data_IF_722448733867
#
_entry.id   IF_722448733867
#
_cell.length_a   1.000
_cell.length_b   1.000
_cell.length_c   1.000
_cell.angle_alpha   90.00
_cell.angle_beta   90.00
_cell.angle_gamma   90.00
#
_symmetry.space_group_name_H-M   'P 1'
#
loop_
_entity.id
_entity.type
_entity.pdbx_description
1 polymer ?
#
# COMPACT_ATOMS: atom_id res chain seq x y z
N UNK A 1 21.59 -25.39 -1.49
CA UNK A 1 20.21 -25.13 -1.51
C UNK A 1 19.82 -25.31 -2.86
N UNK A 2 19.26 -26.36 -3.12
CA UNK A 2 18.30 -27.20 -4.91
C UNK A 2 17.00 -27.72 -4.13
N UNK A 3 16.60 -27.63 -3.46
CA UNK A 3 15.19 -28.10 -3.12
C UNK A 3 14.07 -26.52 -2.87
N UNK A 4 14.15 -25.94 -4.03
CA UNK A 4 13.01 -25.61 -4.37
C UNK A 4 11.77 -26.76 -5.11
N UNK A 5 10.56 -26.53 -4.22
CA UNK A 5 9.23 -27.20 -5.00
C UNK A 5 9.11 -26.93 -6.47
N UNK A 6 8.60 -27.81 -7.40
CA UNK A 6 8.80 -27.42 -9.15
C UNK A 6 8.07 -26.17 -9.48
N UNK A 7 7.22 -25.27 -8.53
CA UNK A 7 6.25 -24.49 -8.75
C UNK A 7 5.46 -23.63 -7.56
N UNK A 8 6.27 -22.73 -6.68
CA UNK A 8 5.52 -22.28 -5.61
C UNK A 8 4.07 -21.12 -6.11
N UNK A 9 3.12 -20.88 -6.09
CA UNK A 9 1.87 -20.10 -7.01
C UNK A 9 2.89 -18.94 -6.87
N UNK A 10 2.03 -18.27 -7.60
CA UNK A 10 2.54 -16.87 -8.15
C UNK A 10 2.26 -16.03 -7.32
N UNK A 11 1.39 -15.97 -6.65
CA UNK A 11 1.85 -14.87 -5.81
C UNK A 11 2.89 -14.68 -4.64
N UNK A 12 2.96 -16.73 -4.34
CA UNK A 12 4.00 -15.79 -3.04
C UNK A 12 5.36 -16.02 -3.86
N UNK A 13 6.24 -14.28 -3.35
CA UNK A 13 7.13 -14.10 -4.39
C UNK A 13 8.26 -14.14 -3.42
N UNK A 14 8.34 -14.93 -1.85
CA UNK A 14 9.32 -14.99 -1.78
C UNK A 14 10.72 -16.03 -2.01
N UNK A 15 12.02 -15.13 -2.49
CA UNK A 15 13.18 -15.03 -3.21
C UNK A 15 13.17 -15.40 -4.51
N UNK A 16 12.11 -15.44 -5.57
CA UNK A 16 11.41 -15.89 -6.53
C UNK A 16 12.78 -14.51 -7.25
N UNK A 17 12.36 -13.43 -7.30
CA UNK A 17 12.64 -12.21 -7.79
C UNK A 17 14.04 -11.76 -7.59
N UNK A 18 15.08 -11.47 -8.36
CA UNK A 18 16.03 -10.62 -7.95
C UNK A 18 16.18 -8.96 -9.18
N UNK A 19 15.45 -8.52 -9.50
CA UNK A 19 15.55 -7.26 -9.73
C UNK A 19 15.79 -6.20 -9.04
N UNK A 20 16.16 -4.76 -9.25
CA UNK A 20 16.36 -3.32 -8.98
C UNK A 20 15.14 -3.32 -7.79
N UNK A 21 15.16 -2.52 -6.44
CA UNK A 21 14.57 -2.11 -6.03
C UNK A 21 14.21 -0.91 -6.25
N UNK A 22 12.82 -0.26 -7.18
CA UNK A 22 12.32 1.13 -7.44
C UNK A 22 11.53 1.56 -5.98
N UNK A 23 11.85 2.74 -5.91
CA UNK A 23 11.95 3.34 -4.49
C UNK A 23 11.06 4.61 -4.67
N UNK A 24 10.41 4.96 -6.16
CA UNK A 24 10.14 6.07 -6.17
C UNK A 24 8.35 5.91 -5.50
N UNK A 25 7.79 7.01 -5.47
CA UNK A 25 6.37 7.32 -4.70
C UNK A 25 5.74 7.80 -5.87
N UNK A 26 4.48 7.18 -6.29
CA UNK A 26 3.31 7.86 -7.12
C UNK A 26 2.17 7.82 -5.85
N UNK A 27 1.26 9.37 -6.39
CA UNK A 27 0.03 9.61 -5.58
C UNK A 27 -0.92 8.76 -6.51
N UNK A 28 -1.62 7.68 -5.54
CA UNK A 28 -2.62 7.28 -6.09
C UNK A 28 -3.88 7.41 -6.14
N UNK A 29 -4.04 6.90 -7.87
CA UNK A 29 -5.24 8.15 -8.25
C UNK A 29 -6.47 7.99 -8.08
N UNK A 30 -7.40 8.85 -8.24
CA UNK A 30 -8.65 8.44 -7.77
C UNK A 30 -9.54 7.58 -8.02
N UNK A 31 -9.16 6.69 -8.97
CA UNK A 31 -9.86 5.28 -9.13
C UNK A 31 -9.26 4.30 -8.70
N UNK A 32 -8.36 4.42 -8.21
CA UNK A 32 -7.59 3.23 -7.20
C UNK A 32 -7.92 3.31 -5.74
N UNK A 33 -8.22 4.81 -5.25
CA UNK A 33 -8.87 5.13 -4.33
C UNK A 33 -9.99 4.50 -3.99
N UNK A 34 -10.93 4.50 -5.31
CA UNK A 34 -12.28 4.31 -5.30
C UNK A 34 -12.21 3.10 -4.88
N UNK A 35 -11.44 1.86 -5.82
CA UNK A 35 -11.73 0.49 -5.78
C UNK A 35 -11.08 -0.27 -4.31
N UNK A 36 -10.04 0.40 -3.64
CA UNK A 36 -9.61 0.25 -2.22
C UNK A 36 -11.10 0.62 -1.50
N UNK A 37 -11.41 1.20 -1.57
CA UNK A 37 -12.47 1.93 -0.72
C UNK A 37 -13.56 0.96 -0.91
N UNK A 38 -14.02 0.66 -2.14
CA UNK A 38 -15.11 -0.43 -2.42
C UNK A 38 -14.51 -1.92 -2.18
N UNK A 39 -13.35 -2.56 -2.14
CA UNK A 39 -13.17 -3.84 -1.63
C UNK A 39 -13.59 -3.56 -0.18
N UNK A 40 -13.06 -2.28 0.62
CA UNK A 40 -13.19 -2.37 2.41
C UNK A 40 -14.76 -2.17 2.45
N UNK A 41 -15.67 -1.38 1.62
CA UNK A 41 -16.89 -1.47 2.18
C UNK A 41 -17.51 -2.70 1.87
N UNK A 42 -17.33 -3.76 1.06
CA UNK A 42 -17.65 -5.10 0.59
C UNK A 42 -17.20 -6.38 1.56
N UNK A 43 -16.01 -6.07 1.94
CA UNK A 43 -15.62 -6.63 2.82
C UNK A 43 -15.89 -6.78 4.87
N UNK A 44 -16.83 -5.14 4.87
CA UNK A 44 -17.02 -4.56 6.14
C UNK A 44 -18.05 -5.61 6.89
N UNK A 45 -18.07 -5.44 8.09
CA UNK A 45 -19.05 -6.14 9.63
C UNK A 45 -20.16 -6.04 8.66
N UNK A 46 -21.12 -4.97 8.22
CA UNK A 46 -22.14 -4.79 8.34
C UNK A 46 -22.60 -5.08 6.67
N UNK A 47 -21.94 -5.59 5.95
CA UNK A 47 -22.27 -6.38 4.28
C UNK A 47 -21.99 -7.36 4.38
N UNK A 48 -20.99 -7.84 4.90
CA UNK A 48 -20.11 -9.25 4.98
C UNK A 48 -20.05 -10.09 3.14
N UNK A 49 -20.55 -9.14 2.04
CA UNK A 49 -20.13 -9.99 0.65
C UNK A 49 -19.47 -11.08 0.97
N UNK A 50 -17.73 -10.56 1.58
CA UNK A 50 -16.92 -11.59 1.09
C UNK A 50 -15.75 -11.16 2.73
N UNK A 51 -15.13 -12.44 2.59
CA UNK A 51 -13.87 -12.25 3.14
C UNK A 51 -12.53 -11.96 2.23
N UNK A 52 -12.01 -11.57 3.39
CA UNK A 52 -10.53 -11.61 2.68
C UNK A 52 -9.98 -12.64 1.98
N UNK A 53 -10.05 -13.81 2.88
CA UNK A 53 -9.80 -15.26 2.57
C UNK A 53 -10.48 -15.26 0.88
N UNK A 54 -11.28 -15.32 0.77
CA UNK A 54 -12.33 -15.30 -0.21
C UNK A 54 -11.81 -14.19 -1.59
N UNK A 55 -11.13 -13.11 -1.11
CA UNK A 55 -10.38 -12.27 -2.21
C UNK A 55 -9.27 -12.79 -2.54
N UNK A 56 -8.69 -13.55 -1.24
CA UNK A 56 -7.08 -13.74 -1.41
C UNK A 56 -6.99 -15.12 -2.64
N UNK A 57 -8.26 -16.14 -2.34
CA UNK A 57 -8.28 -17.21 -3.30
C UNK A 57 -8.76 -16.94 -4.79
N UNK A 58 -9.27 -15.77 -5.23
CA UNK A 58 -9.71 -15.54 -6.30
C UNK A 58 -8.37 -15.35 -7.46
N UNK A 59 -7.65 -14.15 -6.47
CA UNK A 59 -6.38 -13.77 -6.89
C UNK A 59 -4.98 -14.51 -7.18
N UNK A 60 -4.90 -15.73 -6.23
CA UNK A 60 -4.12 -16.64 -5.67
C UNK A 60 -4.43 -17.66 -6.88
N UNK A 61 -5.42 -18.07 -7.43
CA UNK A 61 -5.67 -18.96 -8.35
C UNK A 61 -5.33 -18.62 -10.21
N UNK A 62 -5.00 -17.28 -10.08
CA UNK A 62 -4.42 -16.64 -11.27
C UNK A 62 -3.32 -17.47 -11.70
N UNK A 63 -3.20 -17.74 -13.14
CA UNK A 63 -2.09 -18.23 -13.61
C UNK A 63 -0.76 -17.39 -13.23
N UNK A 64 0.44 -17.79 -13.59
CA UNK A 64 2.21 -16.91 -13.19
C UNK A 64 1.90 -15.97 -14.30
N UNK A 65 1.53 -16.21 -15.48
CA UNK A 65 1.81 -14.96 -16.71
C UNK A 65 0.29 -13.89 -15.99
N UNK A 66 -0.56 -14.14 -16.17
CA UNK A 66 -1.82 -13.52 -15.72
C UNK A 66 -1.41 -12.61 -14.10
N UNK A 67 -1.13 -13.11 -13.46
CA UNK A 67 -0.86 -12.51 -11.99
C UNK A 67 0.00 -11.39 -12.01
N UNK A 68 0.98 -11.81 -12.50
CA UNK A 68 2.50 -11.03 -12.85
C UNK A 68 1.78 -9.82 -14.00
N UNK A 69 1.54 -9.61 -15.24
CA UNK A 69 0.98 -8.89 -15.76
C UNK A 69 0.16 -7.92 -15.78
N UNK A 70 -0.95 -8.32 -14.16
CA UNK A 70 -1.99 -7.41 -14.45
C UNK A 70 -1.30 -6.25 -13.16
N UNK A 71 -2.49 -5.29 -13.31
CA UNK A 71 -1.64 -4.24 -12.30
C UNK A 71 -2.08 -4.54 -10.97
N UNK A 72 -2.31 -4.06 -9.89
CA UNK A 72 -2.33 -3.93 -8.61
C UNK A 72 -3.74 -4.06 -7.87
N UNK A 73 -4.41 -3.00 -8.72
CA UNK A 73 -5.49 -2.62 -8.08
C UNK A 73 -6.80 -3.15 -8.96
N UNK A 74 -6.54 -3.52 -10.48
CA UNK A 74 -7.02 -4.69 -11.51
C UNK A 74 -6.97 -6.13 -10.44
N UNK A 75 -6.14 -6.38 -10.25
CA UNK A 75 -6.20 -7.74 -9.27
C UNK A 75 -7.12 -7.92 -8.28
N UNK A 76 -7.62 -6.83 -7.54
CA UNK A 76 -8.72 -6.37 -6.83
C UNK A 76 -9.76 -6.50 -7.01
N UNK A 77 -9.98 -5.76 -8.60
CA UNK A 77 -11.24 -5.34 -9.33
C UNK A 77 -12.04 -6.94 -9.65
N UNK A 78 -10.91 -7.54 -10.14
CA UNK A 78 -10.97 -8.98 -10.86
C UNK A 78 -11.50 -9.69 -9.38
N UNK A 79 -10.80 -9.73 -8.61
CA UNK A 79 -11.51 -10.44 -7.21
C UNK A 79 -12.82 -10.22 -6.44
N UNK A 80 -13.13 -8.65 -6.42
CA UNK A 80 -14.78 -8.37 -6.06
C UNK A 80 -15.82 -8.48 -7.15
N UNK A 81 -15.21 -8.24 -8.40
CA UNK A 81 -16.10 -8.54 -9.58
C UNK A 81 -16.55 -9.87 -9.68
N UNK A 82 -15.50 -10.94 -9.59
CA UNK A 82 -15.63 -12.41 -9.44
C UNK A 82 -16.86 -12.96 -8.40
N UNK A 83 -16.25 -12.50 -7.71
CA UNK A 83 -17.05 -12.66 -6.11
C UNK A 83 -18.43 -12.60 -5.87
N UNK A 84 -19.16 -11.07 -6.29
CA UNK A 84 -20.16 -10.75 -6.63
C UNK A 84 -21.12 -11.41 -7.73
N UNK A 85 -20.02 -11.73 -8.84
CA UNK A 85 -20.98 -12.78 -9.28
C UNK A 85 -21.35 -14.44 -8.87
N UNK A 86 -19.93 -15.08 -8.13
CA UNK A 86 -20.27 -15.99 -7.42
C UNK A 86 -21.45 -16.61 -6.56
N UNK A 87 -21.61 -15.09 -5.73
CA UNK A 87 -22.46 -14.99 -4.72
C UNK A 87 -24.01 -14.13 -5.07
N UNK A 88 -24.16 -14.12 -6.80
CA UNK A 88 -25.52 -14.00 -7.46
C UNK A 88 -25.41 -12.60 -6.79
N UNK A 89 -24.82 -11.56 -6.47
CA UNK A 89 -24.86 -10.14 -6.00
C UNK A 89 -25.42 -9.38 -7.28
N UNK A 90 -24.40 -9.53 -8.43
CA UNK A 90 -24.80 -8.62 -9.49
C UNK A 90 -25.15 -10.42 -10.59
N UNK A 91 -25.14 -10.24 -11.38
CA UNK A 91 -25.04 -11.38 -12.51
C UNK A 91 -24.35 -10.88 -13.83
N UNK A 92 -23.99 -11.71 -14.63
CA UNK A 92 -23.07 -11.29 -16.10
C UNK A 92 -23.75 -10.42 -16.84
N UNK A 93 -24.79 -10.67 -17.10
CA UNK A 93 -25.87 -9.95 -18.01
C UNK A 93 -26.09 -8.16 -17.67
N UNK A 94 -26.13 -8.39 -16.05
CA UNK A 94 -25.79 -6.77 -15.52
C UNK A 94 -24.54 -6.13 -15.80
N UNK A 95 -23.89 -6.91 -15.59
CA UNK A 95 -22.47 -6.46 -16.00
C UNK A 95 -21.96 -6.15 -17.11
N UNK A 96 -22.17 -6.46 -18.27
CA UNK A 96 -22.26 -7.04 -19.91
C UNK A 96 -22.95 -5.56 -20.43
N UNK A 97 -24.48 -5.49 -19.58
CA UNK A 97 -25.62 -4.26 -20.06
C UNK A 97 -24.63 -3.29 -19.95
N UNK A 98 -24.06 -2.88 -18.57
CA UNK A 98 -23.69 -1.59 -17.96
C UNK A 98 -22.24 -1.43 -18.17
N UNK A 99 -21.30 -2.42 -18.57
CA UNK A 99 -20.12 -2.00 -19.13
C UNK A 99 -20.25 -1.59 -20.68
N UNK A 100 -21.27 -2.47 -21.40
CA UNK A 100 -22.06 -1.39 -22.79
C UNK A 100 -22.29 -0.36 -23.01
N UNK A 101 -23.42 -0.23 -21.84
CA UNK A 101 -23.73 1.10 -22.42
C UNK A 101 -22.94 2.50 -21.44
N UNK A 102 -21.58 2.02 -20.92
CA UNK A 102 -20.43 2.79 -20.37
C UNK A 102 -19.67 3.24 -21.89
N UNK A 103 -19.64 2.38 -22.84
CA UNK A 103 -18.98 2.43 -24.16
C UNK A 103 -19.43 3.05 -24.60
N UNK A 104 -21.15 3.00 -25.00
CA UNK A 104 -21.80 3.55 -25.58
C UNK A 104 -21.71 5.02 -25.31
N UNK A 105 -21.67 5.73 -23.99
CA UNK A 105 -21.63 6.79 -23.40
C UNK A 105 -20.41 7.26 -23.69
N UNK A 106 -19.40 6.92 -24.36
CA UNK A 106 -17.70 7.28 -23.92
C UNK A 106 -17.22 6.91 -22.66
N UNK A 107 -17.97 6.84 -21.74
CA UNK A 107 -17.63 6.52 -20.64
C UNK A 107 -16.35 5.83 -20.07
N UNK A 108 -15.69 4.77 -21.23
CA UNK A 108 -14.82 4.19 -20.96
C UNK A 108 -13.47 5.26 -21.41
N UNK A 109 -13.41 6.15 -21.90
CA UNK A 109 -12.36 7.17 -22.41
C UNK A 109 -11.57 7.60 -21.46
N UNK A 110 -10.50 7.88 -21.55
CA UNK A 110 -9.71 8.65 -20.32
C UNK A 110 -9.45 10.28 -20.93
N UNK A 111 -9.96 11.24 -20.63
CA UNK A 111 -9.72 12.47 -21.35
C UNK A 111 -8.12 12.93 -20.78
N UNK A 112 -7.25 12.58 -21.95
CA UNK A 112 -5.76 12.97 -21.88
C UNK A 112 -5.93 14.74 -21.96
N UNK A 113 -4.60 15.11 -20.91
CA UNK A 113 -4.70 16.75 -20.51
C UNK A 113 -4.28 17.19 -22.32
N UNK A 114 -6.29 17.65 -22.96
CA UNK A 114 -6.78 18.44 -24.32
C UNK A 114 -7.92 18.90 -23.57
N UNK A 115 -7.84 19.50 -22.46
CA UNK A 115 -9.12 20.72 -22.26
C UNK A 115 -8.04 21.91 -22.08
N UNK A 116 -7.95 22.35 -23.64
CA UNK A 116 -7.52 24.00 -23.99
C UNK A 116 -8.09 24.64 -22.93
N UNK A 117 -7.13 24.96 -22.50
CA UNK A 117 -7.42 27.28 -21.87
C UNK A 117 -8.11 27.73 -22.95
N UNK A 118 -8.94 28.26 -22.21
CA UNK A 118 -9.69 29.26 -22.69
C UNK A 118 -8.47 30.17 -22.80
N UNK A 119 -8.44 31.34 -24.24
CA UNK A 119 -7.32 32.26 -24.33
C UNK A 119 -7.91 33.08 -24.34
N UNK A 120 -7.71 33.81 -23.49
CA UNK A 120 -7.93 35.09 -22.55
C UNK A 120 -6.51 35.85 -23.40
N UNK A 121 -6.58 36.77 -24.49
CA UNK A 121 -5.12 37.31 -25.00
C UNK A 121 -4.59 38.40 -24.03
N UNK A 122 -3.32 37.94 -23.44
CA UNK A 122 -2.39 39.09 -23.27
C UNK A 122 -0.85 38.95 -24.03
N UNK A 123 -0.89 40.19 -24.31
CA UNK A 123 0.47 40.38 -25.35
C UNK A 123 1.92 39.92 -24.77
N UNK A 124 2.70 39.32 -25.61
CA UNK A 124 4.24 39.48 -25.22
C UNK A 124 5.09 40.10 -24.48
N UNK A 125 5.79 38.83 -23.45
CA UNK A 125 6.75 39.33 -23.40
C UNK A 125 7.60 38.43 -23.79
N UNK A 126 8.70 38.38 -24.32
CA UNK A 126 9.99 37.75 -24.48
C UNK A 126 10.89 37.22 -23.22
N UNK A 127 11.52 36.16 -23.18
CA UNK A 127 13.14 36.27 -22.72
C UNK A 127 13.22 34.80 -22.84
N UNK A 128 14.41 34.70 -23.75
CA UNK A 128 15.31 33.70 -24.00
C UNK A 128 15.97 33.19 -22.45
N UNK A 129 15.84 31.58 -22.34
CA UNK A 129 16.75 31.24 -21.64
C UNK A 129 17.25 29.53 -22.35
N UNK A 130 18.29 29.61 -22.86
CA UNK A 130 18.97 28.41 -23.15
C UNK A 130 19.04 27.72 -21.70
N UNK A 131 18.75 26.21 -21.91
CA UNK A 131 18.98 25.20 -21.16
C UNK A 131 18.75 23.66 -21.88
N UNK A 132 19.93 23.17 -22.24
CA UNK A 132 20.55 22.28 -22.27
C UNK A 132 20.03 21.07 -21.76
N UNK A 133 19.04 20.15 -21.67
CA UNK A 133 18.44 19.53 -20.18
C UNK A 133 19.00 17.97 -21.88
N UNK A 134 20.39 17.74 -21.69
CA UNK A 134 20.56 16.21 -21.71
C UNK A 134 19.56 15.29 -20.03
N UNK A 135 18.65 15.15 -20.74
CA UNK A 135 17.14 14.78 -19.88
C UNK A 135 17.71 12.96 -20.20
N UNK A 136 18.49 12.54 -19.91
CA UNK A 136 18.61 11.17 -20.53
C UNK A 136 17.99 10.06 -19.19
N UNK A 137 16.49 10.57 -18.66
CA UNK A 137 15.71 9.81 -17.65
C UNK A 137 15.18 8.36 -18.26
N UNK A 138 15.82 7.12 -17.45
CA UNK A 138 15.09 6.20 -17.47
C UNK A 138 13.79 6.59 -17.72
N UNK A 139 12.91 6.79 -19.03
CA UNK A 139 10.96 6.58 -18.75
C UNK A 139 10.82 4.99 -18.12
N UNK A 140 9.83 5.55 -16.94
CA UNK A 140 8.84 3.95 -16.75
C UNK A 140 7.42 4.95 -16.38
N UNK A 141 6.83 3.96 -17.19
CA UNK A 141 5.40 4.66 -17.35
C UNK A 141 4.87 4.74 -16.56
N UNK A 142 4.31 5.96 -16.28
CA UNK A 142 2.70 6.23 -14.99
C UNK A 142 2.24 5.75 -15.99
N UNK A 143 1.11 4.90 -14.93
CA UNK A 143 0.57 4.24 -16.04
C UNK A 143 -1.12 4.49 -16.90
N UNK A 144 -1.17 5.75 -16.58
CA UNK A 144 -2.40 6.71 -16.98
C UNK A 144 -1.22 7.61 -18.63
N UNK A 145 0.01 7.29 -18.35
CA UNK A 145 0.31 8.13 -19.85
C UNK A 145 -0.34 7.08 -20.75
N UNK A 146 -1.30 7.81 -21.59
CA UNK A 146 -0.91 7.33 -23.08
C UNK A 146 -2.41 6.33 -23.23
N UNK A 147 -3.02 6.01 -21.97
CA UNK A 147 -4.27 5.16 -21.73
C UNK A 147 -5.38 6.20 -22.45
N UNK A 148 -6.11 5.85 -23.46
CA UNK A 148 -6.84 6.52 -24.19
C UNK A 148 -8.20 6.12 -23.85
N UNK A 149 -8.25 4.92 -23.46
CA UNK A 149 -9.55 4.06 -23.21
C UNK A 149 -8.80 3.02 -21.78
N UNK A 150 -9.62 3.03 -20.89
CA UNK A 150 -10.03 2.31 -19.64
C UNK A 150 -9.76 0.97 -20.00
N UNK A 151 -9.17 0.30 -19.08
CA UNK A 151 -8.73 -1.47 -19.25
C UNK A 151 -9.62 -2.00 -19.06
N UNK A 152 -9.98 -2.94 -19.97
CA UNK A 152 -11.06 -3.96 -19.37
C UNK A 152 -11.61 -3.97 -17.83
N UNK A 153 -10.63 -4.17 -16.97
CA UNK A 153 -11.03 -4.03 -15.14
C UNK A 153 -11.00 -2.32 -14.75
N UNK A 154 -10.64 -1.25 -15.05
CA UNK A 154 -11.19 -0.52 -15.16
C UNK A 154 -12.13 0.06 -15.23
N UNK A 155 -12.89 -0.50 -16.75
CA UNK A 155 -14.07 -0.27 -17.30
C UNK A 155 -15.12 -1.69 -16.11
N UNK A 156 -14.61 -2.39 -15.77
CA UNK A 156 -15.16 -3.58 -14.94
C UNK A 156 -15.47 -2.67 -13.67
N UNK A 157 -14.81 -2.26 -12.55
CA UNK A 157 -14.34 -1.50 -11.83
C UNK A 157 -15.71 -0.75 -11.93
N UNK A 158 -15.95 0.25 -12.60
CA UNK A 158 -16.67 1.68 -13.13
C UNK A 158 -17.86 0.44 -12.95
N UNK A 159 -18.55 -0.12 -13.70
CA UNK A 159 -19.35 -1.51 -14.23
C UNK A 159 -19.92 -1.69 -12.87
N UNK A 160 -19.04 -2.10 -11.86
CA UNK A 160 -19.39 -2.31 -10.69
C UNK A 160 -19.84 -1.51 -9.35
N UNK A 161 -19.36 -0.35 -9.47
CA UNK A 161 -19.62 0.40 -8.74
C UNK A 161 -21.10 1.06 -9.30
N UNK A 162 -21.59 1.08 -10.29
CA UNK A 162 -22.76 2.26 -10.92
C UNK A 162 -23.93 1.12 -10.13
N UNK A 163 -23.57 -0.83 -10.55
CA UNK A 163 -24.94 -0.96 -10.39
C UNK A 163 -24.85 -1.37 -8.74
N UNK A 164 -23.78 -1.42 -7.86
CA UNK A 164 -23.89 -1.38 -6.43
C UNK A 164 -24.47 -0.44 -6.03
N UNK A 165 -24.10 0.82 -7.11
CA UNK A 165 -25.05 1.98 -6.50
C UNK A 165 -26.40 1.81 -6.76
N UNK A 166 -27.04 1.35 -7.68
CA UNK A 166 -28.15 1.41 -8.30
C UNK A 166 -28.39 0.46 -7.52
N UNK A 167 -28.30 -0.80 -6.88
CA UNK A 167 -28.97 -1.64 -6.29
C UNK A 167 -29.20 -1.21 -4.93
N UNK A 168 -28.26 -0.24 -4.25
CA UNK A 168 -28.33 0.25 -2.49
C UNK A 168 -27.52 -0.61 -1.91
N UNK A 169 -26.79 -1.28 -2.50
CA UNK A 169 -25.66 -1.97 -1.84
C UNK A 169 -24.64 -0.29 -0.97
N UNK A 170 -24.15 0.22 -1.98
CA UNK A 170 -23.35 1.15 -1.54
C UNK A 170 -24.09 2.45 -1.37
N UNK A 171 -24.05 3.25 -0.88
CA UNK A 171 -24.16 5.11 -1.35
C UNK A 171 -22.48 5.60 -1.76
N UNK A 172 -23.18 6.65 -2.30
CA UNK A 172 -22.03 7.47 -2.69
C UNK A 172 -21.28 8.26 -1.64
N UNK A 173 -22.02 8.98 -0.88
CA UNK A 173 -21.63 8.89 0.65
C UNK A 173 -20.48 7.64 1.09
N UNK A 174 -21.36 6.43 1.58
CA UNK A 174 -20.18 5.95 1.82
C UNK A 174 -19.33 5.44 1.06
N UNK A 175 -18.80 5.45 -0.17
CA UNK A 175 -17.78 5.41 -0.96
C UNK A 175 -16.51 6.04 -0.52
N UNK A 176 -17.53 7.88 -0.81
CA UNK A 176 -16.76 9.22 0.04
C UNK A 176 -15.90 9.10 1.15
N UNK A 177 -16.81 8.57 2.50
CA UNK A 177 -16.22 8.76 3.50
C UNK A 177 -15.45 7.46 4.00
N UNK A 178 -15.50 6.30 3.03
CA UNK A 178 -14.20 5.47 3.14
C UNK A 178 -12.79 5.95 2.67
N UNK A 179 -12.73 6.77 1.26
CA UNK A 179 -11.87 6.77 1.12
C UNK A 179 -11.16 8.23 1.85
N UNK A 180 -12.04 9.57 2.16
CA UNK A 180 -11.39 10.01 3.18
C UNK A 180 -11.03 9.33 4.74
N UNK A 181 -11.93 8.80 5.09
CA UNK A 181 -10.95 7.75 6.60
C UNK A 181 -9.91 7.31 5.85
N UNK A 182 -9.63 6.76 4.77
CA UNK A 182 -8.64 5.39 4.83
C UNK A 182 -7.43 7.03 4.29
N UNK A 183 -7.34 8.21 3.58
CA UNK A 183 -6.51 9.14 3.21
C UNK A 183 -6.38 10.33 5.16
N UNK A 184 -7.29 10.11 5.31
CA UNK A 184 -6.71 10.85 7.13
C UNK A 184 -5.80 9.24 7.57
N UNK A 185 -5.13 8.76 7.33
CA UNK A 185 -4.29 7.84 7.92
C UNK A 185 -2.79 8.12 7.66
N UNK A 186 -2.27 8.45 8.83
CA UNK A 186 -0.78 8.88 8.65
C UNK A 186 0.26 8.37 9.36
N UNK A 187 1.81 8.00 9.21
CA UNK A 187 2.81 7.58 9.49
C UNK A 187 2.89 8.29 10.89
N UNK A 188 2.51 9.65 10.94
CA UNK A 188 2.55 10.32 12.34
C UNK A 188 1.93 9.73 13.59
N UNK A 189 1.00 9.18 13.46
CA UNK A 189 0.54 8.14 14.28
C UNK A 189 1.54 7.08 14.75
N UNK A 190 1.96 6.46 14.05
CA UNK A 190 3.33 5.08 14.83
C UNK A 190 4.22 5.90 15.21
N UNK A 191 4.83 7.50 14.44
CA UNK A 191 5.75 8.06 15.08
C UNK A 191 5.62 8.65 16.54
N UNK A 192 3.88 9.05 16.85
CA UNK A 192 3.81 8.80 17.97
C UNK A 192 3.76 8.07 19.10
N UNK A 193 3.64 7.24 18.64
CA UNK A 193 3.91 5.81 19.47
C UNK A 193 5.02 5.22 20.16
N UNK A 194 6.13 5.36 18.78
CA UNK A 194 7.67 5.23 19.02
C UNK A 194 8.05 6.35 19.78
N UNK A 195 7.40 7.69 19.73
CA UNK A 195 7.98 8.41 20.52
C UNK A 195 7.58 8.21 22.02
N UNK A 196 6.58 8.17 22.25
CA UNK A 196 5.88 8.03 23.73
C UNK A 196 6.73 6.41 24.40
N UNK A 197 6.97 5.28 23.35
CA UNK A 197 7.44 4.00 23.60
C UNK A 197 9.34 4.50 24.19
N UNK A 198 9.99 5.25 23.70
CA UNK A 198 11.21 6.13 23.72
C UNK A 198 11.25 6.78 24.95
N UNK A 199 10.52 7.51 25.61
CA UNK A 199 10.54 8.17 26.62
C UNK A 199 9.54 7.99 28.08
N UNK A 200 8.69 6.91 27.97
CA UNK A 200 8.04 6.18 28.90
C UNK A 200 8.14 4.83 29.05
N UNK A 201 9.19 4.46 29.69
CA UNK A 201 9.44 2.37 29.56
C UNK A 201 8.21 1.76 30.38
N UNK A 202 7.55 2.15 30.52
CA UNK A 202 5.92 1.34 31.72
C UNK A 202 4.99 1.17 30.25
N UNK A 203 5.14 2.43 29.46
CA UNK A 203 3.99 2.44 27.93
C UNK A 203 4.66 1.29 27.24
N UNK A 204 6.07 1.47 26.93
CA UNK A 204 7.34 0.73 26.10
C UNK A 204 6.97 -0.77 26.84
N UNK A 205 6.62 -1.83 27.86
CA UNK A 205 6.32 -2.90 28.60
C UNK A 205 5.06 -2.89 27.67
N UNK A 206 4.09 -2.14 28.39
CA UNK A 206 2.66 -2.12 27.66
C UNK A 206 2.38 -2.71 26.82
N UNK A 207 3.66 -1.68 25.45
CA UNK A 207 2.89 -2.21 23.52
C UNK A 207 3.80 -2.87 23.45
N UNK A 208 4.50 -3.41 24.34
CA UNK A 208 5.03 -4.69 23.74
C UNK A 208 4.57 -5.92 24.45
N UNK A 209 3.74 -6.27 25.39
CA UNK A 209 2.93 -7.11 25.91
C UNK A 209 1.83 -6.97 24.84
N UNK A 210 0.62 -5.73 24.81
CA UNK A 210 -0.71 -5.82 23.83
C UNK A 210 -0.52 -4.60 23.34
N UNK A 211 0.01 -4.20 21.81
CA UNK A 211 0.15 -3.51 20.97
C UNK A 211 -1.04 -2.65 20.65
N UNK A 212 -2.36 -3.29 20.36
CA UNK A 212 -3.79 -2.68 20.31
C UNK A 212 -3.97 -1.78 21.87
N UNK A 213 -4.37 -2.65 23.02
CA UNK A 213 -4.72 -1.75 24.05
C UNK A 213 -3.55 -0.89 24.14
N UNK A 214 -2.40 -0.28 23.88
CA UNK A 214 -0.96 0.47 24.45
C UNK A 214 -1.55 1.56 23.02
N UNK A 215 -1.69 1.25 21.86
CA UNK A 215 -1.50 2.46 21.20
C UNK A 215 -3.33 3.14 21.04
N UNK A 216 -3.93 2.47 21.74
CA UNK A 216 -5.50 2.92 21.99
C UNK A 216 -5.33 4.09 23.10
N UNK A 217 -4.33 4.06 24.49
CA UNK A 217 -4.16 5.01 25.37
C UNK A 217 -4.18 6.44 24.67
N UNK A 218 -3.10 6.35 23.42
CA UNK A 218 -3.02 7.47 22.52
C UNK A 218 -4.02 7.76 21.72
N UNK A 219 -5.15 7.45 21.83
CA UNK A 219 -6.32 7.21 21.39
C UNK A 219 -6.72 6.96 19.60
N UNK A 220 -5.49 6.20 19.49
CA UNK A 220 -5.43 5.60 18.12
C UNK A 220 -6.44 4.24 18.32
N UNK A 221 -7.47 3.99 17.12
CA UNK A 221 -7.86 2.81 16.89
C UNK A 221 -7.42 1.87 16.25
N UNK A 222 -6.73 0.97 16.03
CA UNK A 222 -6.07 -0.54 15.59
C UNK A 222 -7.25 -1.10 14.32
N UNK A 223 -8.87 -0.86 14.59
CA UNK A 223 -9.76 -0.73 14.29
C UNK A 223 -9.79 -2.62 13.83
N UNK A 224 -9.56 -3.51 15.14
CA UNK A 224 -9.48 -4.81 14.91
C UNK A 224 -8.15 -5.24 14.40
N UNK A 225 -7.14 -4.54 14.16
CA UNK A 225 -6.10 -5.29 14.06
C UNK A 225 -5.37 -5.97 14.90
N UNK A 226 -5.09 -7.10 14.26
CA UNK A 226 -4.34 -7.53 15.56
C UNK A 226 -2.58 -7.01 15.28
N UNK A 227 -1.95 -6.38 16.26
CA UNK A 227 -0.67 -5.97 16.12
C UNK A 227 -0.11 -6.39 17.37
N UNK A 228 1.68 -6.42 16.84
CA UNK A 228 2.64 -6.76 17.50
C UNK A 228 3.59 -5.39 17.11
N UNK A 229 4.35 -5.10 18.28
CA UNK A 229 5.74 -4.08 18.50
C UNK A 229 6.76 -4.90 18.04
N UNK A 230 8.12 -4.37 17.75
CA UNK A 230 9.15 -5.16 17.68
C UNK A 230 10.10 -4.30 17.71
N UNK A 231 10.60 -4.33 18.84
CA UNK A 231 11.74 -3.37 19.64
C UNK A 231 13.31 -3.76 19.10
N UNK A 232 13.76 -2.55 17.96
CA UNK A 232 15.01 -3.01 17.88
C UNK A 232 15.97 -3.23 19.20
N UNK A 233 17.16 -3.10 19.43
CA UNK A 233 18.10 -3.05 20.04
C UNK A 233 19.44 -2.98 19.62
N UNK A 234 20.60 -2.76 20.45
CA UNK A 234 21.94 -2.46 19.97
C UNK A 234 22.37 -3.94 19.61
N UNK A 235 21.92 -5.12 19.24
CA UNK A 235 22.10 -6.71 19.16
C UNK A 235 20.68 -7.11 18.15
N UNK A 236 20.19 -6.25 18.11
CA UNK A 236 18.85 -6.64 17.05
C UNK A 236 17.91 -5.63 16.10
N UNK A 237 17.88 -5.92 15.16
CA UNK A 237 17.23 -5.04 14.38
C UNK A 237 16.19 -5.77 13.10
N UNK A 238 14.76 -5.45 13.32
CA UNK A 238 14.05 -5.98 12.69
C UNK A 238 13.06 -5.22 11.15
N UNK A 239 13.25 -6.11 10.37
CA UNK A 239 12.47 -5.83 9.02
C UNK A 239 11.21 -6.19 8.91
N UNK A 240 9.91 -5.83 8.32
CA UNK A 240 8.52 -6.02 8.23
C UNK A 240 8.71 -6.36 6.73
N UNK A 241 8.27 -7.70 6.40
CA UNK A 241 7.53 -7.72 5.05
C UNK A 241 5.71 -8.25 4.55
N UNK A 242 5.53 -8.35 3.43
CA UNK A 242 4.52 -9.36 2.67
C UNK A 242 4.98 -10.25 1.63
N UNK A 243 5.36 -11.07 1.92
CA UNK A 243 5.82 -11.85 0.77
C UNK A 243 4.56 -12.17 -0.32
N UNK A 244 3.48 -12.69 0.25
CA UNK A 244 1.88 -13.08 -0.13
C UNK A 244 1.38 -12.06 -0.88
N UNK A 245 1.30 -10.72 -0.52
CA UNK A 245 0.67 -9.87 -1.30
C UNK A 245 1.17 -8.35 -0.62
N UNK A 246 0.46 -7.47 0.59
CA UNK A 246 0.77 -6.17 1.35
C UNK A 246 0.21 -6.07 2.54
N UNK A 247 0.20 -7.14 3.48
CA UNK A 247 -0.21 -7.17 4.82
C UNK A 247 0.61 -5.88 5.49
N UNK A 248 -0.51 -4.78 5.66
CA UNK A 248 0.71 -3.89 6.36
C UNK A 248 -0.46 -2.96 7.48
N UNK A 249 -0.06 -2.82 8.81
CA UNK A 249 -0.49 -1.79 10.21
C UNK A 249 -0.92 -0.45 9.48
N UNK A 250 -2.15 -0.67 8.78
CA UNK A 250 -2.80 0.62 7.61
C UNK A 250 -3.03 1.78 8.98
N UNK A 251 -4.02 1.12 9.57
CA UNK A 251 -4.13 1.80 10.67
C UNK A 251 -3.74 3.08 11.98
N UNK A 252 -2.17 2.17 11.66
CA UNK A 252 -1.23 2.98 12.73
C UNK A 252 -0.13 3.71 11.92
N UNK A 253 0.51 3.15 10.32
CA UNK A 253 1.28 3.96 9.93
C UNK A 253 0.56 4.23 8.50
N UNK A 254 -0.82 4.26 8.44
CA UNK A 254 -1.04 4.48 6.94
C UNK A 254 -1.23 3.93 5.56
N UNK A 255 -0.94 3.97 4.62
CA UNK A 255 -1.06 2.97 3.29
C UNK A 255 0.58 2.45 3.18
N UNK A 256 0.99 1.02 2.88
CA UNK A 256 1.46 0.57 1.93
C UNK A 256 2.69 1.61 1.25
N UNK A 257 3.81 2.05 1.25
CA UNK A 257 4.83 2.46 -0.20
C UNK A 257 4.56 1.44 -1.10
N UNK A 258 4.36 2.07 -2.30
CA UNK A 258 5.09 1.42 -3.55
C UNK A 258 5.78 0.01 -3.25
N UNK A 259 7.04 0.78 -2.90
CA UNK A 259 7.77 -0.04 -2.80
C UNK A 259 7.74 -1.13 -2.08
N UNK A 260 7.17 -1.59 -1.22
CA UNK A 260 6.66 -2.24 0.56
C UNK A 260 5.57 -3.48 -0.88
N UNK A 261 4.82 -2.85 -1.73
CA UNK A 261 3.73 -3.90 -2.56
C UNK A 261 4.42 -4.19 -3.50
N UNK A 262 5.86 -3.76 -4.17
CA UNK A 262 6.93 -4.50 -5.28
C UNK A 262 7.22 -5.73 -5.57
N UNK A 263 7.29 -6.23 -6.46
CA UNK A 263 8.25 -7.42 -6.70
C UNK A 263 9.27 -7.60 -6.05
N UNK A 264 10.34 -7.03 -6.33
CA UNK A 264 11.60 -6.65 -6.00
C UNK A 264 11.38 -6.66 -4.51
N UNK A 265 10.80 -5.81 -3.93
CA UNK A 265 11.12 -5.73 -2.25
C UNK A 265 10.72 -7.24 -2.02
N UNK A 266 9.37 -7.74 -1.95
CA UNK A 266 8.60 -8.62 -1.30
C UNK A 266 9.29 -10.10 -1.79
N UNK A 267 10.36 -10.34 -2.93
CA UNK A 267 11.00 -11.09 -2.80
C UNK A 267 11.94 -11.33 -2.37
N UNK A 268 13.04 -10.22 -2.15
CA UNK A 268 14.38 -10.00 -1.43
C UNK A 268 14.23 -9.91 -0.28
N UNK A 269 13.23 -9.56 0.64
CA UNK A 269 13.32 -8.97 1.84
C UNK A 269 13.92 -10.57 2.68
N UNK A 270 13.20 -11.29 2.09
CA UNK A 270 13.74 -12.60 2.89
C UNK A 270 14.69 -13.12 2.63
N UNK A 271 15.24 -13.02 1.31
CA UNK A 271 16.65 -14.05 0.49
C UNK A 271 18.00 -13.09 1.03
N UNK A 272 17.43 -11.91 0.64
CA UNK A 272 18.85 -10.82 0.83
C UNK A 272 18.44 -9.39 1.72
N UNK A 273 17.79 -9.57 2.99
CA UNK A 273 17.65 -8.40 3.59
C UNK A 273 18.62 -7.24 3.90
N UNK A 274 19.96 -8.08 4.32
CA UNK A 274 21.07 -6.79 4.04
C UNK A 274 21.12 -6.13 2.94
N UNK A 275 20.93 -7.12 1.65
CA UNK A 275 20.69 -5.47 0.73
C UNK A 275 19.73 -4.86 0.02
N UNK A 276 18.61 -5.32 1.25
CA UNK A 276 17.50 -4.38 0.85
C UNK A 276 17.99 -3.31 1.72
N UNK A 277 18.77 -3.69 2.77
CA UNK A 277 18.92 -2.22 3.85
C UNK A 277 19.85 -1.56 3.08
N UNK A 278 21.07 -2.08 2.74
CA UNK A 278 21.73 -1.00 1.95
C UNK A 278 21.12 -0.30 0.46
N UNK A 279 20.04 -1.09 -0.13
CA UNK A 279 19.76 -0.36 -1.11
C UNK A 279 18.75 1.02 -0.56
N UNK A 280 18.65 0.93 0.69
CA UNK A 280 17.63 2.24 1.71
C UNK A 280 19.19 3.02 2.17
N UNK A 281 20.17 2.34 2.23
CA UNK A 281 21.22 3.53 2.54
C UNK A 281 21.40 3.33 4.40
N UNK A 282 21.09 2.10 4.94
CA UNK A 282 21.13 1.52 6.20
C UNK A 282 21.71 -0.02 5.89
N UNK A 283 23.37 0.38 6.48
CA UNK A 283 24.22 -0.66 6.85
C UNK A 283 23.90 -0.54 8.66
N UNK A 284 23.84 -2.21 8.84
CA UNK A 284 24.05 -3.00 9.91
C UNK A 284 25.20 -3.44 10.19
N UNK A 285 25.47 -3.42 11.46
CA UNK A 285 26.80 -3.99 11.81
C UNK A 285 26.91 -5.82 11.78
N UNK A 286 28.11 -6.15 11.22
CA UNK A 286 28.06 -7.70 11.45
C UNK A 286 27.37 -8.26 12.61
N UNK A 287 27.54 -7.67 13.74
CA UNK A 287 27.26 -8.74 14.89
C UNK A 287 25.30 -8.07 15.49
N UNK A 288 24.51 -7.37 14.57
CA UNK A 288 23.28 -6.96 14.73
C UNK A 288 22.43 -8.52 14.13
N UNK A 289 22.06 -9.28 14.79
CA UNK A 289 20.82 -10.12 14.41
C UNK A 289 20.02 -9.08 13.47
N UNK A 290 19.80 -9.30 12.47
CA UNK A 290 18.84 -9.35 11.21
C UNK A 290 17.48 -10.00 11.49
N UNK A 291 16.42 -10.13 11.90
CA UNK A 291 14.92 -10.79 11.72
C UNK A 291 13.95 -10.14 10.80
N UNK A 292 13.76 -10.82 9.90
CA UNK A 292 12.92 -10.50 8.87
C UNK A 292 11.47 -10.83 9.31
N UNK A 293 10.69 -10.20 9.38
CA UNK A 293 9.19 -10.91 9.79
C UNK A 293 7.87 -10.85 8.44
N UNK A 294 7.39 -11.94 8.02
CA UNK A 294 6.47 -11.86 6.99
C UNK A 294 5.08 -12.30 7.41
N UNK A 295 4.18 -11.22 7.04
CA UNK A 295 3.17 -11.08 7.70
C UNK A 295 1.48 -11.78 6.72
N UNK A 296 2.17 -12.72 6.47
CA UNK A 296 1.73 -13.78 5.97
C UNK A 296 0.35 -14.48 6.72
N UNK A 297 -0.13 -14.21 7.75
CA UNK A 297 -1.63 -14.38 8.46
C UNK A 297 -2.21 -12.99 8.86
N UNK A 298 -2.88 -12.76 10.07
CA UNK A 298 -3.86 -11.95 10.93
C UNK A 298 -3.00 -10.91 11.58
N UNK A 299 -1.43 -11.48 12.09
CA UNK A 299 -0.85 -10.26 12.84
C UNK A 299 -0.16 -8.94 11.51
N UNK A 300 -0.21 -7.94 12.41
CA UNK A 300 0.56 -6.74 11.75
C UNK A 300 1.81 -6.36 12.44
N UNK A 301 2.84 -5.87 12.14
CA UNK A 301 4.01 -5.48 12.77
C UNK A 301 4.41 -4.63 13.15
N UNK A 302 4.41 -3.00 14.03
CA UNK A 302 5.23 -2.17 13.56
C UNK A 302 6.35 -1.85 14.44
N UNK A 303 7.59 -1.68 14.11
CA UNK A 303 9.20 -1.65 14.24
C UNK A 303 9.20 -0.31 15.64
N UNK A 304 9.48 -0.44 15.97
CA UNK A 304 10.47 0.60 17.44
C UNK A 304 11.55 0.79 17.07
N UNK A 305 11.91 1.32 16.31
CA UNK A 305 13.31 1.52 16.05
C UNK A 305 14.14 1.98 17.49
N UNK A 306 15.35 1.74 17.34
CA UNK A 306 16.17 2.16 18.66
C UNK A 306 16.58 4.00 18.44
N UNK A 307 16.41 4.13 20.09
CA UNK A 307 16.49 5.62 20.23
C UNK A 307 17.93 6.23 19.69
N UNK A 308 18.01 7.33 18.97
CA UNK A 308 18.92 8.06 18.81
C UNK A 308 20.01 8.48 19.42
N UNK A 309 21.15 8.24 19.69
CA UNK A 309 22.27 8.72 20.33
C UNK A 309 22.16 10.78 20.32
N UNK A 310 22.46 11.41 21.33
CA UNK A 310 22.53 12.66 21.27
C UNK A 310 20.75 12.96 21.25
N UNK A 311 19.86 12.82 21.63
CA UNK A 311 18.35 12.89 22.00
C UNK A 311 18.07 12.92 23.13
N UNK A 312 19.02 12.89 24.12
CA UNK A 312 18.90 12.94 25.54
C UNK A 312 17.87 14.16 26.16
N UNK A 313 17.24 14.22 26.94
CA UNK A 313 16.19 15.25 27.16
C UNK A 313 15.47 15.98 26.13
N UNK A 314 15.19 15.51 25.07
CA UNK A 314 14.52 15.78 24.13
C UNK A 314 13.42 15.52 24.32
N UNK A 315 11.92 16.23 24.03
CA UNK A 315 10.56 16.21 24.30
C UNK A 315 9.75 15.26 23.48
N UNK A 316 8.74 14.42 23.53
CA UNK A 316 8.50 13.74 22.58
C UNK A 316 8.06 13.96 21.28
N UNK A 317 7.42 15.18 21.39
CA UNK A 317 6.99 15.96 19.96
C UNK A 317 8.53 16.19 18.78
N UNK A 318 9.53 16.62 19.15
CA UNK A 318 10.90 16.63 18.88
C UNK A 318 11.42 15.13 18.26
N UNK A 319 10.97 14.39 19.39
CA UNK A 319 11.19 12.81 19.30
C UNK A 319 10.81 12.29 18.03
N UNK A 320 9.22 12.40 17.88
CA UNK A 320 8.30 11.74 16.60
C UNK A 320 9.08 12.20 15.40
N UNK A 321 9.84 13.24 15.31
CA UNK A 321 9.87 13.69 14.07
C UNK A 321 11.42 13.32 13.50
N UNK A 322 12.20 12.36 14.40
CA UNK A 322 12.93 11.39 13.73
C UNK A 322 12.51 9.73 13.28
N UNK A 323 11.51 9.17 13.50
CA UNK A 323 10.62 8.50 13.37
C UNK A 323 10.14 8.68 11.58
N UNK A 324 10.67 7.65 10.86
CA UNK A 324 9.50 8.02 9.81
C UNK A 324 9.05 6.69 9.60
N UNK A 325 7.74 6.55 8.71
CA UNK A 325 7.38 5.33 7.86
C UNK A 325 8.37 4.23 7.86
N UNK A 326 9.49 4.40 7.41
CA UNK A 326 10.65 3.70 6.45
C UNK A 326 11.36 2.63 7.95
N UNK A 327 11.58 3.56 9.24
CA UNK A 327 12.13 3.09 10.18
C UNK A 327 11.19 2.31 11.05
N UNK A 328 9.14 2.70 11.09
CA UNK A 328 8.53 1.82 11.37
C UNK A 328 8.46 0.31 10.68
N UNK A 329 9.11 0.48 9.16
CA UNK A 329 8.88 -0.94 8.48
C UNK A 329 10.00 -1.87 9.17
N UNK A 330 11.16 -0.90 9.60
CA UNK A 330 12.56 -1.62 9.27
C UNK A 330 13.56 -1.38 8.36
N UNK A 331 13.15 -1.06 7.29
CA UNK A 331 14.19 -0.87 6.24
C UNK A 331 15.20 0.29 6.38
N UNK A 332 15.05 0.62 7.21
CA UNK A 332 15.91 1.92 7.74
C UNK A 332 16.20 2.15 9.39
N UNK A 333 17.02 2.96 9.68
CA UNK A 333 17.20 2.75 11.25
C UNK A 333 16.69 4.60 11.49
N UNK A 334 15.91 4.94 12.80
CA UNK A 334 15.69 6.37 13.22
C UNK A 334 16.87 7.43 12.53
N UNK A 335 15.84 8.43 12.44
CA UNK A 335 16.78 9.71 11.91
C UNK A 335 17.97 10.05 12.81
N UNK A 336 19.09 10.55 12.45
CA UNK A 336 20.07 11.32 13.27
C UNK A 336 19.30 12.52 13.26
N UNK A 337 19.48 13.01 14.99
CA UNK A 337 19.07 14.57 15.52
C UNK A 337 19.60 15.74 14.55
#
# INVERSE_FOLDING_TARGET
MHDLPPTHPPHDAGGRYDGPLIREEHEAAHWEREADAIRMLLADGKRRLFTTDESRRVQEQLDDATYWAMPYYERWILAFSSLLLEKGTLTIGELEAEEARLRAEGLDRVEGEAAGHHHHDHDAHDHDHDHDHDDDHPYQEDHDAGETVLSPLRLRGLAVRNLLLAKGVLTPEEIRAEIERMDARSPHHGAAVVARAWVDPAFAARLAADAPAAVKELGLDAAGTKLAALFNTESRHHLVVCTLCSCYPRTIIGRPPAWYKSRAYRARAVRDPRGILREFGTELPSGVELRVHDSNAELRYLVIPARPTGTEGWDESRLATLVTRDSMIGVTTARSP
#
